data_IF_920879181743
#
_entry.id   IF_920879181743
#
_cell.length_a   1.000
_cell.length_b   1.000
_cell.length_c   1.000
_cell.angle_alpha   90.00
_cell.angle_beta   90.00
_cell.angle_gamma   90.00
#
_symmetry.space_group_name_H-M   'P 1'
#
loop_
_entity.id
_entity.type
_entity.pdbx_description
1 polymer ?
#
# COMPACT_ATOMS: atom_id res chain seq x y z
N UNK A 1 21.74 6.54 -1.59
CA UNK A 1 20.83 5.58 -2.01
C UNK A 1 20.03 4.65 -1.24
N UNK A 2 18.58 5.11 -0.58
CA UNK A 2 18.20 4.58 0.65
C UNK A 2 17.43 2.92 0.17
N UNK A 3 18.67 2.11 0.53
CA UNK A 3 18.57 0.56 0.76
C UNK A 3 17.11 0.19 1.22
N UNK A 4 16.53 -1.15 1.09
CA UNK A 4 15.37 -1.25 1.88
C UNK A 4 15.85 -2.97 2.15
N UNK A 5 16.12 -2.85 3.41
CA UNK A 5 17.15 -3.79 4.61
C UNK A 5 16.16 -4.99 4.95
N UNK A 6 16.67 -5.86 4.08
CA UNK A 6 15.63 -7.50 4.77
C UNK A 6 15.19 -7.22 6.19
N UNK A 7 14.12 -8.15 6.62
CA UNK A 7 13.42 -8.49 7.78
C UNK A 7 12.87 -6.98 8.34
N UNK A 8 12.92 -5.60 7.66
CA UNK A 8 12.62 -4.60 8.14
C UNK A 8 11.06 -4.50 7.64
N UNK A 9 10.06 -3.87 8.32
CA UNK A 9 9.27 -3.04 7.87
C UNK A 9 9.37 -1.66 6.81
N UNK A 10 8.52 -1.82 5.97
CA UNK A 10 8.48 -0.02 5.37
C UNK A 10 7.22 0.39 5.08
N UNK A 11 7.08 1.85 5.28
CA UNK A 11 5.23 2.22 4.50
C UNK A 11 6.32 2.59 2.95
N UNK A 12 5.67 1.91 1.89
CA UNK A 12 6.00 2.40 0.73
C UNK A 12 4.92 3.42 -0.07
N UNK A 13 4.91 3.87 -0.37
CA UNK A 13 4.01 5.08 -0.58
C UNK A 13 4.82 6.06 -2.29
N UNK A 14 3.73 6.08 -3.38
CA UNK A 14 3.83 7.28 -4.50
C UNK A 14 2.63 7.56 -4.93
N UNK A 15 3.13 8.63 -5.92
CA UNK A 15 1.98 9.32 -5.95
C UNK A 15 2.13 9.67 -7.77
N UNK A 16 1.03 9.82 -8.27
CA UNK A 16 1.32 10.72 -9.85
C UNK A 16 1.46 11.86 -10.19
N UNK A 17 2.35 11.57 -11.15
CA UNK A 17 3.41 12.50 -11.36
C UNK A 17 2.34 14.04 -11.64
N UNK A 18 2.60 15.26 -11.35
CA UNK A 18 1.85 16.32 -11.64
C UNK A 18 0.44 15.91 -9.82
N UNK A 19 0.79 15.01 -9.61
CA UNK A 19 -1.07 14.95 -8.44
C UNK A 19 -1.80 14.12 -9.81
N UNK A 20 -1.63 13.73 -10.91
CA UNK A 20 -2.42 12.84 -12.13
C UNK A 20 -3.20 11.93 -11.37
N UNK A 21 -4.24 11.52 -11.65
CA UNK A 21 -4.97 10.23 -11.27
C UNK A 21 -3.50 9.07 -12.18
N UNK A 22 -3.45 8.12 -11.53
CA UNK A 22 -3.01 6.47 -11.96
C UNK A 22 -3.53 5.62 -12.23
N UNK A 23 -4.99 5.58 -11.30
CA UNK A 23 -6.39 5.09 -11.31
C UNK A 23 -7.07 5.44 -12.26
N UNK A 24 -7.76 5.51 -13.61
CA UNK A 24 -8.94 5.52 -14.12
C UNK A 24 -10.13 4.95 -13.86
N UNK A 25 -9.80 3.16 -13.80
CA UNK A 25 -10.88 2.43 -13.81
C UNK A 25 -10.69 1.36 -13.03
N UNK A 26 -11.59 0.34 -12.78
CA UNK A 26 -11.37 -0.67 -11.86
C UNK A 26 -10.37 -1.75 -11.94
N UNK A 27 -10.23 -1.82 -13.45
CA UNK A 27 -9.20 -3.02 -14.24
C UNK A 27 -7.85 -2.26 -13.69
N UNK A 28 -7.26 -0.66 -13.79
CA UNK A 28 -6.30 -0.61 -13.31
C UNK A 28 -5.41 -0.94 -11.91
N UNK A 29 -7.11 -1.24 -11.09
CA UNK A 29 -6.18 -1.38 -9.57
C UNK A 29 -6.12 -2.97 -9.84
N UNK A 30 -7.00 -3.56 -10.14
CA UNK A 30 -6.75 -4.79 -10.68
C UNK A 30 -5.18 -5.07 -11.17
N UNK A 31 -5.01 -5.06 -11.90
CA UNK A 31 -3.81 -5.18 -12.78
C UNK A 31 -2.69 -4.01 -11.94
N UNK A 32 -2.83 -3.46 -11.33
CA UNK A 32 -1.62 -2.79 -10.50
C UNK A 32 -1.25 -4.01 -9.35
N UNK A 33 -2.09 -4.46 -9.10
CA UNK A 33 -2.08 -5.53 -7.98
C UNK A 33 -1.77 -6.74 -8.30
N UNK A 34 -1.86 -6.93 -9.61
CA UNK A 34 -1.84 -8.01 -10.35
C UNK A 34 -0.22 -8.25 -10.58
N UNK A 35 0.84 -6.93 -10.83
CA UNK A 35 1.81 -6.39 -11.06
C UNK A 35 2.36 -6.71 -9.80
N UNK A 36 1.98 -6.42 -8.81
CA UNK A 36 2.71 -6.31 -7.11
C UNK A 36 2.80 -7.80 -6.88
N UNK A 37 2.09 -8.74 -7.37
CA UNK A 37 1.95 -10.28 -6.76
C UNK A 37 3.35 -10.79 -7.63
N UNK A 38 3.31 -10.13 -8.60
CA UNK A 38 4.27 -10.93 -10.12
C UNK A 38 5.76 -10.63 -9.43
N UNK A 39 5.69 -8.88 -8.74
CA UNK A 39 7.02 -8.44 -8.98
C UNK A 39 7.43 -8.01 -7.15
N UNK A 40 6.61 -8.39 -6.59
CA UNK A 40 6.99 -7.80 -5.13
C UNK A 40 6.77 -9.41 -4.35
N UNK A 41 5.54 -9.88 -4.01
CA UNK A 41 5.30 -11.39 -3.16
C UNK A 41 6.91 -12.37 -3.03
N UNK A 42 7.75 -11.93 -3.91
CA UNK A 42 8.98 -12.68 -3.45
C UNK A 42 9.96 -12.05 -3.22
N UNK A 43 10.04 -10.68 -2.37
CA UNK A 43 10.94 -9.78 -1.94
C UNK A 43 10.52 -9.64 -0.62
N UNK A 44 9.25 -9.07 -0.39
CA UNK A 44 8.76 -8.95 0.57
C UNK A 44 7.13 -9.56 1.00
N UNK A 45 6.45 -9.54 2.46
CA UNK A 45 5.54 -9.83 2.75
C UNK A 45 4.68 -8.12 2.71
N UNK A 46 3.25 -8.75 2.29
CA UNK A 46 2.47 -7.19 2.25
C UNK A 46 1.45 -7.62 3.69
N UNK A 47 1.49 -6.81 4.25
CA UNK A 47 0.79 -6.45 5.54
C UNK A 47 -0.81 -5.55 5.25
N UNK A 48 -0.91 -4.68 4.63
CA UNK A 48 -1.80 -3.72 3.73
C UNK A 48 -1.58 -2.75 3.40
N UNK A 49 -2.31 -2.04 2.18
CA UNK A 49 -2.70 -1.53 1.07
C UNK A 49 -3.79 -0.45 1.19
N UNK A 50 -3.74 0.44 0.66
CA UNK A 50 -4.53 1.29 0.13
C UNK A 50 -4.40 1.87 -1.47
N UNK A 51 -5.12 2.23 -2.73
CA UNK A 51 -4.98 2.67 -3.78
C UNK A 51 -5.75 3.49 -3.72
N UNK A 52 -5.41 4.86 -4.29
CA UNK A 52 -6.24 6.11 -4.62
C UNK A 52 -6.09 6.48 -5.81
N UNK A 53 -6.82 7.43 -6.26
CA UNK A 53 -6.89 7.37 -7.74
C UNK A 53 -5.61 7.84 -8.31
N UNK A 54 -5.07 8.88 -7.57
CA UNK A 54 -3.44 9.69 -7.52
C UNK A 54 -2.09 9.22 -7.17
N UNK A 55 -3.00 8.04 -5.89
CA UNK A 55 -1.62 7.57 -5.32
C UNK A 55 -2.09 6.27 -4.58
N UNK A 56 -0.73 5.54 -4.02
CA UNK A 56 -0.72 4.55 -3.34
C UNK A 56 0.07 3.98 -2.15
N UNK A 57 -0.53 3.74 -1.01
CA UNK A 57 0.30 3.16 0.05
C UNK A 57 0.14 1.60 0.00
N UNK A 58 1.50 1.30 0.66
CA UNK A 58 1.56 -0.21 1.10
C UNK A 58 2.36 -0.34 2.55
N UNK A 59 2.08 -1.26 3.68
CA UNK A 59 2.85 -1.64 4.25
C UNK A 59 3.56 -3.58 3.91
N UNK A 60 4.62 -2.93 3.81
CA UNK A 60 5.63 -3.82 3.22
C UNK A 60 6.52 -4.69 4.69
N UNK A 61 7.43 -6.07 4.63
CA UNK A 61 8.07 -6.29 5.26
C UNK A 61 9.01 -7.42 4.23
N UNK A 62 10.42 -6.69 4.47
CA UNK A 62 11.16 -7.17 3.12
C UNK A 62 11.67 -8.41 3.42
N UNK A 63 11.69 -9.66 2.91
CA UNK A 63 12.58 -11.29 3.22
C UNK A 63 13.82 -11.09 3.63
N UNK A 64 13.86 -11.87 4.43
CA UNK A 64 15.20 -12.53 5.07
C UNK A 64 16.35 -12.16 3.68
N UNK A 65 15.97 -13.15 2.94
CA UNK A 65 17.22 -13.69 1.47
C UNK A 65 16.05 -13.28 0.31
N UNK A 66 16.00 -12.07 -0.08
CA UNK A 66 15.97 -11.06 -0.88
C UNK A 66 16.84 -10.08 -1.16
N UNK A 67 16.79 -10.18 -2.81
CA UNK A 67 17.98 -9.09 -3.00
C UNK A 67 17.14 -8.60 -4.20
N UNK A 68 18.17 -7.22 -4.31
CA UNK A 68 17.39 -5.98 -5.37
C UNK A 68 15.62 -5.84 -5.20
N UNK A 69 15.71 -5.53 -3.90
CA UNK A 69 14.22 -5.20 -3.36
C UNK A 69 13.64 -3.45 -4.26
N UNK A 70 14.66 -2.40 -4.42
CA UNK A 70 14.24 -1.58 -4.55
C UNK A 70 14.07 -1.93 -6.53
N UNK A 71 15.05 -2.66 -7.12
CA UNK A 71 14.36 -2.82 -8.56
C UNK A 71 13.48 -3.68 -8.78
N UNK A 72 13.29 -4.75 -7.49
CA UNK A 72 11.35 -5.46 -8.29
C UNK A 72 10.60 -3.88 -7.75
N UNK A 73 10.88 -3.11 -6.65
CA UNK A 73 10.02 -2.15 -6.99
C UNK A 73 9.43 -1.35 -8.31
N UNK A 74 10.88 -0.52 -8.49
CA UNK A 74 11.13 -0.26 -9.86
C UNK A 74 10.41 -0.75 -11.39
N UNK A 75 10.70 -2.32 -11.35
CA UNK A 75 9.84 -3.14 -12.22
C UNK A 75 8.51 -2.84 -12.15
N UNK A 76 7.78 -3.27 -11.15
CA UNK A 76 6.39 -2.77 -10.99
C UNK A 76 5.60 -1.53 -11.22
N UNK A 77 7.02 -0.05 -10.82
CA UNK A 77 6.29 0.85 -11.49
C UNK A 77 6.62 1.22 -13.23
N UNK A 78 7.63 0.66 -13.06
CA UNK A 78 7.70 0.85 -14.74
C UNK A 78 7.07 -0.37 -15.76
N UNK A 79 6.67 -1.10 -15.43
CA UNK A 79 5.76 -2.17 -16.05
C UNK A 79 4.14 -1.68 -16.11
N UNK A 80 3.78 -1.50 -14.89
CA UNK A 80 2.06 -0.58 -14.70
C UNK A 80 2.45 0.97 -15.59
N UNK A 81 3.28 2.50 -15.58
CA UNK A 81 3.54 3.04 -15.93
C UNK A 81 3.68 3.11 -17.61
N UNK A 82 4.27 1.68 -18.25
CA UNK A 82 4.45 1.23 -19.93
C UNK A 82 2.71 0.92 -20.08
N UNK A 83 2.21 0.18 -19.60
CA UNK A 83 1.13 -0.53 -19.57
C UNK A 83 -0.17 0.99 -19.72
N UNK A 84 -0.17 1.73 -18.52
CA UNK A 84 -0.85 2.58 -18.27
C UNK A 84 -0.97 4.18 -19.78
N UNK A 85 0.52 3.83 -19.84
CA UNK A 85 1.09 5.08 -21.58
C UNK A 85 0.03 4.38 -22.64
N UNK A 86 0.46 3.26 -22.85
CA UNK A 86 -0.52 2.78 -24.18
C UNK A 86 -1.58 2.57 -23.78
N UNK A 87 -2.09 2.68 -23.07
CA UNK A 87 -3.96 2.25 -22.81
C UNK A 87 -4.14 3.91 -23.19
N UNK A 88 -3.54 4.53 -22.43
CA UNK A 88 -4.24 6.16 -22.57
C UNK A 88 -3.70 7.05 -23.30
N UNK A 89 -2.58 6.51 -24.35
CA UNK A 89 -2.52 7.08 -24.86
C UNK A 89 -1.39 8.04 -24.50
N UNK A 90 -0.44 8.21 -23.61
CA UNK A 90 0.35 9.01 -22.64
C UNK A 90 2.02 8.85 -23.05
N UNK A 91 2.96 9.66 -23.24
CA UNK A 91 4.13 9.43 -22.41
C UNK A 91 4.71 9.63 -21.36
N UNK A 92 5.68 9.80 -21.32
CA UNK A 92 6.59 10.15 -19.87
C UNK A 92 6.52 9.28 -18.94
N UNK A 93 7.43 10.14 -17.58
CA UNK A 93 7.06 9.56 -16.48
C UNK A 93 5.29 9.45 -15.56
N UNK A 94 4.65 8.33 -14.92
CA UNK A 94 3.32 8.51 -14.96
C UNK A 94 3.36 8.96 -12.89
N UNK A 95 4.34 8.47 -12.45
CA UNK A 95 4.96 7.98 -10.59
C UNK A 95 5.89 8.77 -10.84
N UNK A 96 5.96 10.00 -9.50
CA UNK A 96 7.50 10.42 -9.01
C UNK A 96 8.18 9.56 -8.40
N UNK A 97 9.25 10.17 -8.88
CA UNK A 97 10.62 9.69 -8.69
C UNK A 97 11.72 10.62 -7.88
N UNK A 98 12.12 9.88 -6.94
CA UNK A 98 12.36 8.26 -6.80
C UNK A 98 10.79 7.51 -5.67
N UNK A 99 10.42 6.17 -5.98
CA UNK A 99 9.15 6.39 -4.73
C UNK A 99 10.07 5.98 -3.41
N UNK A 100 9.06 6.95 -2.32
CA UNK A 100 9.29 7.14 -0.93
C UNK A 100 8.87 5.92 -0.30
N UNK A 101 9.58 5.60 0.44
CA UNK A 101 9.53 4.75 1.76
C UNK A 101 10.44 4.99 3.15
N UNK A 102 9.70 4.90 4.00
CA UNK A 102 10.06 4.83 5.64
C UNK A 102 10.11 3.45 6.41
N UNK A 103 11.18 3.11 6.55
CA UNK A 103 11.34 2.66 7.72
C UNK A 103 10.43 2.55 8.69
N UNK A 104 10.44 1.30 9.41
CA UNK A 104 9.65 1.03 11.06
C UNK A 104 9.91 0.74 11.80
N UNK A 105 10.48 0.88 12.74
CA UNK A 105 11.61 -0.03 13.89
C UNK A 105 10.54 -0.10 15.27
N UNK A 106 9.47 0.53 15.04
CA UNK A 106 8.34 0.54 16.60
C UNK A 106 7.27 0.05 16.02
N UNK A 107 7.02 -0.68 17.29
CA UNK A 107 5.50 -1.51 16.89
C UNK A 107 4.15 -0.72 17.09
N UNK A 108 4.32 0.49 18.07
CA UNK A 108 3.38 2.01 18.07
C UNK A 108 3.35 2.24 16.66
N UNK A 109 4.58 2.97 16.16
CA UNK A 109 4.31 3.22 15.10
C UNK A 109 3.89 2.35 14.25
N UNK A 110 4.41 1.02 13.72
CA UNK A 110 3.48 -0.60 12.78
C UNK A 110 2.24 -0.16 13.15
N UNK A 111 1.46 0.09 14.12
CA UNK A 111 0.11 0.26 14.33
C UNK A 111 -0.42 1.05 13.61
N UNK A 112 0.30 2.70 13.90
CA UNK A 112 -0.74 3.86 13.40
C UNK A 112 -0.33 3.82 11.80
N UNK A 113 0.69 2.90 11.67
CA UNK A 113 0.80 3.18 9.67
C UNK A 113 -0.66 2.22 9.49
N UNK A 114 -0.96 0.64 9.92
CA UNK A 114 -1.72 0.48 9.79
C UNK A 114 -3.03 1.11 9.50
N UNK A 115 -3.35 1.50 10.64
CA UNK A 115 -4.41 2.78 10.63
C UNK A 115 -4.72 3.71 9.26
N UNK A 116 -3.17 4.27 9.43
CA UNK A 116 -3.30 5.24 8.63
C UNK A 116 -3.38 5.08 7.01
N UNK A 117 -2.84 3.75 6.45
CA UNK A 117 -3.09 2.83 5.23
C UNK A 117 -4.42 2.73 4.66
N UNK A 118 -5.17 2.26 5.81
CA UNK A 118 -6.71 1.54 5.69
C UNK A 118 -7.90 3.08 5.68
N UNK A 119 -7.37 4.03 6.78
CA UNK A 119 -8.09 5.10 6.97
C UNK A 119 -7.94 6.26 5.84
N UNK A 120 -7.00 6.04 4.96
CA UNK A 120 -6.96 7.00 3.95
C UNK A 120 -7.80 7.31 3.04
N UNK A 121 -8.85 6.52 2.84
CA UNK A 121 -9.82 7.31 1.99
C UNK A 121 -10.75 7.71 2.68
N UNK A 122 -11.15 7.61 3.62
CA UNK A 122 -11.88 8.95 4.73
C UNK A 122 -11.02 10.25 4.55
N UNK A 123 -10.10 10.15 5.27
CA UNK A 123 -8.99 11.40 5.48
C UNK A 123 -9.15 12.01 4.51
N UNK A 124 -8.90 11.61 3.45
CA UNK A 124 -8.99 12.25 1.73
C UNK A 124 -10.44 12.71 1.50
N UNK A 125 -11.53 12.52 2.27
CA UNK A 125 -13.30 12.77 1.96
C UNK A 125 -13.66 12.24 0.62
N UNK A 126 -12.95 10.56 0.51
CA UNK A 126 -13.89 10.24 -0.92
C UNK A 126 -14.50 9.16 -0.58
N UNK A 127 -14.60 9.08 1.10
CA UNK A 127 -16.12 8.47 1.07
C UNK A 127 -16.00 8.11 2.78
N UNK A 128 -17.44 7.78 3.47
CA UNK A 128 -17.38 8.23 4.63
C UNK A 128 -17.28 6.97 5.49
N UNK A 129 -17.64 5.70 4.89
CA UNK A 129 -17.26 4.31 5.50
C UNK A 129 -15.72 3.60 4.68
N UNK A 130 -14.71 3.13 5.04
CA UNK A 130 -13.11 2.17 4.59
C UNK A 130 -14.23 1.07 4.07
N UNK A 131 -15.38 0.72 4.85
CA UNK A 131 -15.85 -0.77 4.75
C UNK A 131 -16.14 -1.05 3.17
N UNK A 132 -16.60 -0.04 2.62
CA UNK A 132 -17.37 0.41 1.61
C UNK A 132 -16.32 0.73 0.33
N UNK A 133 -15.13 0.67 0.47
CA UNK A 133 -13.48 1.46 0.23
C UNK A 133 -13.26 0.06 -0.41
N UNK A 134 -13.36 -0.40 -2.18
CA UNK A 134 -13.00 -1.92 -3.23
C UNK A 134 -11.44 -1.87 -2.84
N UNK A 135 -11.03 -0.81 -3.15
CA UNK A 135 -9.61 -0.57 -3.22
C UNK A 135 -8.50 -0.35 -2.31
N UNK A 136 -8.71 -1.01 -0.95
CA UNK A 136 -8.44 -0.95 0.67
C UNK A 136 -8.47 -2.77 0.92
N UNK A 137 -6.92 -3.07 1.71
CA UNK A 137 -6.76 -3.93 2.29
C UNK A 137 -7.67 -4.46 3.60
N UNK A 138 -8.35 -3.40 3.94
CA UNK A 138 -9.14 -3.52 5.06
C UNK A 138 -10.36 -4.42 5.42
N UNK A 139 -11.23 -4.39 4.11
CA UNK A 139 -12.35 -5.60 3.64
C UNK A 139 -11.64 -6.81 3.63
N UNK A 140 -10.15 -7.19 2.77
CA UNK A 140 -9.63 -7.87 2.32
C UNK A 140 -9.10 -8.64 4.11
N UNK A 141 -9.10 -7.77 4.67
CA UNK A 141 -8.74 -8.54 5.88
C UNK A 141 -9.59 -9.15 7.17
N UNK A 142 -10.62 -8.51 7.14
CA UNK A 142 -12.22 -8.69 7.95
C UNK A 142 -12.53 -10.22 6.97
N UNK A 143 -12.01 -10.39 5.88
CA UNK A 143 -13.13 -11.37 4.97
C UNK A 143 -12.17 -12.68 5.29
N UNK A 144 -13.05 -13.85 5.56
CA UNK A 144 -12.64 -15.44 5.83
C UNK A 144 -11.75 -15.89 4.25
N UNK A 145 -12.01 -14.97 2.82
CA UNK A 145 -11.43 -15.72 1.80
C UNK A 145 -9.93 -15.85 1.37
N UNK A 146 -9.44 -15.93 0.64
CA UNK A 146 -7.50 -16.93 0.98
C UNK A 146 -7.14 -15.27 0.57
N UNK A 147 -5.88 -15.02 1.10
CA UNK A 147 -4.97 -13.79 0.49
C UNK A 147 -3.96 -14.46 0.75
N UNK A 148 -3.20 -13.01 -0.12
CA UNK A 148 -1.70 -12.83 -0.02
C UNK A 148 -1.16 -12.35 1.00
N UNK A 149 -2.29 -11.44 1.62
CA UNK A 149 -1.54 -10.63 2.65
C UNK A 149 -1.31 -11.56 4.23
N UNK A 150 -0.43 -10.49 4.62
CA UNK A 150 -0.41 -11.46 6.11
C UNK A 150 -1.35 -11.37 7.55
N UNK A 151 -2.65 -11.29 7.02
CA UNK A 151 -3.59 -11.42 7.32
C UNK A 151 -3.64 -11.79 8.86
N UNK A 152 -3.18 -12.58 9.12
CA UNK A 152 -3.08 -13.39 10.75
C UNK A 152 -2.74 -12.60 11.54
N UNK A 153 -1.29 -12.16 10.85
CA UNK A 153 0.17 -11.72 11.52
C UNK A 153 -0.43 -9.94 11.75
N UNK A 154 -1.00 -9.39 10.95
CA UNK A 154 -1.67 -7.86 10.66
C UNK A 154 -2.73 -8.21 11.55
N UNK A 155 -3.66 -8.83 12.23
CA UNK A 155 -5.10 -9.19 13.28
C UNK A 155 -4.10 -9.40 14.54
N UNK A 156 -3.01 -10.10 14.53
CA UNK A 156 -2.07 -10.44 16.43
C UNK A 156 -1.58 -9.14 16.31
N UNK A 157 -1.02 -8.03 15.41
CA UNK A 157 -0.73 -7.14 15.47
C UNK A 157 -1.53 -6.05 16.49
N UNK A 158 -2.93 -6.32 16.31
CA UNK A 158 -4.17 -5.79 16.78
C UNK A 158 -4.67 -6.27 18.28
N UNK A 159 -3.73 -7.40 18.73
CA UNK A 159 -4.24 -8.43 19.59
C UNK A 159 -5.29 -9.45 19.00
N UNK A 160 -6.27 -8.83 18.38
CA UNK A 160 -7.86 -10.06 17.98
C UNK A 160 -8.46 -8.87 16.68
N UNK A 161 -8.90 -9.53 16.04
CA UNK A 161 -10.28 -9.05 14.64
C UNK A 161 -10.68 -8.37 15.30
N UNK A 162 -11.57 -8.13 16.81
CA UNK A 162 -12.34 -6.90 17.33
C UNK A 162 -11.55 -5.65 17.93
N UNK A 163 -10.49 -5.69 18.48
CA UNK A 163 -9.80 -4.73 18.56
C UNK A 163 -9.38 -4.05 17.56
N UNK A 164 -8.99 -4.62 16.38
CA UNK A 164 -8.55 -4.14 15.25
C UNK A 164 -9.72 -3.75 14.22
N UNK A 165 -11.28 -4.14 14.63
CA UNK A 165 -12.02 -3.28 14.37
C UNK A 165 -12.34 -2.34 15.06
N UNK A 166 -12.46 -2.19 16.00
CA UNK A 166 -12.33 -0.97 17.37
C UNK A 166 -11.59 0.04 16.95
N UNK A 167 -10.51 0.04 17.26
CA UNK A 167 -9.31 0.95 16.94
C UNK A 167 -9.44 1.76 15.56
N UNK A 168 -10.05 1.13 14.15
CA UNK A 168 -10.24 1.81 13.01
C UNK A 168 -11.72 2.48 13.26
N UNK A 169 -12.36 2.23 14.18
CA UNK A 169 -13.47 2.83 14.20
C UNK A 169 -13.47 4.12 15.26
N UNK A 170 -12.24 4.15 15.72
CA UNK A 170 -12.31 5.02 16.76
C UNK A 170 -11.45 6.50 16.15
N UNK A 171 -11.44 6.29 14.56
CA UNK A 171 -10.82 7.03 13.87
C UNK A 171 -9.59 8.20 14.63
N UNK A 172 -8.30 7.93 15.04
CA UNK A 172 -7.78 8.22 15.84
C UNK A 172 -6.72 8.95 15.06
N UNK A 173 -6.67 10.49 15.72
CA UNK A 173 -5.82 11.98 14.55
C UNK A 173 -4.45 10.71 14.03
N UNK A 174 -4.24 11.16 13.12
CA UNK A 174 -2.94 10.61 12.44
C UNK A 174 -2.42 11.45 11.40
N UNK A 175 -2.66 12.53 11.52
CA UNK A 175 -2.19 13.65 10.95
C UNK A 175 -0.68 14.07 10.48
N UNK A 176 0.24 13.49 11.94
CA UNK A 176 1.61 13.16 12.00
C UNK A 176 2.00 12.33 10.43
N UNK A 177 1.19 11.97 10.08
CA UNK A 177 1.56 10.76 8.33
C UNK A 177 1.40 11.41 7.80
N UNK A 178 0.75 12.48 7.78
CA UNK A 178 0.10 12.99 6.30
C UNK A 178 1.03 13.99 5.52
N UNK A 179 2.49 13.69 6.01
CA UNK A 179 3.93 14.53 5.55
C UNK A 179 4.06 13.47 4.39
N UNK A 180 4.00 12.19 4.96
CA UNK A 180 4.36 11.45 3.90
C UNK A 180 4.51 11.11 2.32
#
# INVERSE_FOLDING_TARGET
>A
MDFLEPTYFYHIFNRGNNKQPIFHEDDNYRYFLKLTQKHILHIADIYCYCLLKNHFHFLVRIKEKSENQSQAFSNLFNAYSKAFNKKYNRTGNLFQRPFKRKRITEEKYLRQVILYIHLNPENHGIIENIENYPNSSYATILSSKPTQLKREEVIEIFDNIENFKFVHRQRPDLSDLDQT
#
